data_IF_508586878435
#
_entry.id   IF_508586878435
#
_cell.length_a   1.000
_cell.length_b   1.000
_cell.length_c   1.000
_cell.angle_alpha   90.00
_cell.angle_beta   90.00
_cell.angle_gamma   90.00
#
_symmetry.space_group_name_H-M   'P 1'
#
loop_
_entity.id
_entity.type
_entity.pdbx_description
1 polymer ?
#
# COMPACT_ATOMS: atom_id res chain seq x y z
N UNK A 1 7.46 -9.24 -13.71
CA UNK A 1 7.70 -8.73 -12.50
C UNK A 1 6.47 -9.75 -11.79
N UNK A 2 6.81 -10.21 -10.38
CA UNK A 2 6.00 -10.85 -9.47
C UNK A 2 5.49 -10.12 -8.33
N UNK A 3 4.70 -10.34 -7.74
CA UNK A 3 3.90 -10.11 -6.40
C UNK A 3 5.05 -9.74 -5.44
N UNK A 4 5.58 -11.26 -5.02
CA UNK A 4 6.99 -10.58 -4.32
C UNK A 4 7.96 -9.68 -4.25
N UNK A 5 8.08 -9.67 -5.89
CA UNK A 5 9.29 -8.62 -6.02
C UNK A 5 8.56 -7.10 -5.98
N UNK A 6 7.14 -6.74 -5.83
CA UNK A 6 6.64 -5.87 -5.67
C UNK A 6 6.17 -5.17 -4.01
N UNK A 7 6.21 -6.51 -3.68
CA UNK A 7 6.12 -6.50 -1.85
C UNK A 7 7.39 -5.83 -1.46
N UNK A 8 8.49 -6.21 -2.20
CA UNK A 8 9.76 -6.41 -1.46
C UNK A 8 10.08 -5.26 -1.47
N UNK A 9 10.04 -4.60 -3.17
CA UNK A 9 9.87 -2.92 -3.00
C UNK A 9 9.46 -2.13 -1.90
N UNK A 10 8.09 -2.32 -1.56
CA UNK A 10 7.13 -1.45 -0.65
C UNK A 10 7.28 -1.66 0.82
N UNK A 11 7.90 -2.90 1.02
CA UNK A 11 8.89 -3.31 2.44
C UNK A 11 10.13 -2.21 2.30
N UNK A 12 10.73 -1.95 1.48
CA UNK A 12 12.17 -1.18 1.96
C UNK A 12 11.78 -0.07 1.56
N UNK A 13 10.63 0.74 1.82
CA UNK A 13 9.73 2.22 2.18
C UNK A 13 10.91 3.03 2.68
N UNK A 14 11.02 4.39 2.53
CA UNK A 14 11.96 5.11 3.21
C UNK A 14 10.88 5.37 4.23
N UNK A 15 11.69 5.25 5.87
CA UNK A 15 11.42 5.42 7.56
C UNK A 15 11.94 7.16 7.40
N UNK A 16 10.94 7.63 8.11
CA UNK A 16 11.85 9.08 8.56
C UNK A 16 11.07 9.14 9.94
N UNK A 17 11.82 9.28 10.86
CA UNK A 17 12.42 9.00 12.07
C UNK A 17 12.98 10.80 12.99
N UNK A 18 12.26 11.28 13.83
CA UNK A 18 12.83 12.88 14.29
C UNK A 18 13.88 12.40 15.13
N UNK A 19 13.65 11.24 15.41
CA UNK A 19 15.10 10.68 17.00
C UNK A 19 16.43 10.09 16.34
N UNK A 20 16.16 10.04 14.83
CA UNK A 20 17.16 9.42 13.92
C UNK A 20 17.94 10.15 13.08
N UNK A 21 18.74 10.32 12.61
CA UNK A 21 19.08 10.91 11.64
C UNK A 21 18.15 10.79 9.96
N UNK A 22 18.26 12.43 9.45
CA UNK A 22 17.20 12.44 8.31
C UNK A 22 18.04 11.23 7.00
N UNK A 23 16.97 11.02 6.10
CA UNK A 23 17.49 10.38 4.85
C UNK A 23 18.39 11.26 3.88
N UNK A 24 19.31 11.40 3.34
CA UNK A 24 20.14 12.03 2.62
C UNK A 24 19.12 12.13 1.22
N UNK A 25 19.48 13.38 0.43
CA UNK A 25 18.72 13.88 -0.61
C UNK A 25 19.44 12.50 -1.83
N UNK A 26 20.37 12.10 -2.27
CA UNK A 26 20.80 10.55 -2.55
C UNK A 26 19.48 9.78 -2.38
N UNK A 27 19.41 9.39 -1.32
CA UNK A 27 18.45 7.87 -0.36
C UNK A 27 17.69 8.43 -0.96
N UNK A 28 16.70 9.80 -1.18
CA UNK A 28 15.45 10.09 -1.84
C UNK A 28 15.02 10.08 -3.07
N UNK A 29 16.47 10.87 -3.96
CA UNK A 29 16.24 10.33 -5.50
C UNK A 29 16.62 9.03 -5.67
N UNK A 30 17.49 8.31 -5.17
CA UNK A 30 17.22 6.81 -5.24
C UNK A 30 16.46 5.89 -5.29
N UNK A 31 15.24 6.11 -3.99
CA UNK A 31 13.84 5.82 -3.88
C UNK A 31 12.88 6.31 -4.89
N UNK A 32 13.47 7.75 -5.45
CA UNK A 32 12.50 8.25 -6.36
C UNK A 32 12.69 7.64 -7.88
N UNK A 33 13.96 7.20 -7.96
CA UNK A 33 14.24 6.00 -9.45
C UNK A 33 13.68 4.97 -9.11
N UNK A 34 13.85 4.55 -8.41
CA UNK A 34 13.13 3.29 -8.08
C UNK A 34 11.53 3.13 -8.45
N UNK A 35 10.56 4.67 -7.87
CA UNK A 35 9.18 4.48 -8.06
C UNK A 35 9.12 5.15 -9.32
N UNK A 36 9.83 4.49 -10.71
CA UNK A 36 8.86 5.27 -12.06
C UNK A 36 7.61 5.20 -12.19
N UNK A 37 7.06 5.98 -12.94
CA UNK A 37 5.60 6.06 -13.36
C UNK A 37 5.64 4.81 -14.43
N UNK A 38 6.53 4.27 -14.66
CA UNK A 38 6.38 3.12 -16.09
C UNK A 38 6.37 2.09 -14.55
N UNK A 39 7.01 1.63 -13.44
CA UNK A 39 6.50 0.91 -12.82
C UNK A 39 4.84 0.70 -11.71
N UNK A 40 5.04 1.88 -11.29
CA UNK A 40 3.35 2.49 -11.08
C UNK A 40 2.33 2.12 -11.95
N UNK A 41 2.44 2.22 -13.34
CA UNK A 41 1.90 1.90 -14.29
C UNK A 41 1.72 0.51 -14.75
N UNK A 42 2.59 -0.28 -14.62
CA UNK A 42 2.87 -1.55 -14.97
C UNK A 42 1.82 -2.03 -14.25
N UNK A 43 2.18 -2.22 -12.53
CA UNK A 43 1.25 -2.95 -11.55
C UNK A 43 -0.47 -2.12 -11.60
N UNK A 44 -0.55 -1.11 -11.87
CA UNK A 44 -2.15 -0.67 -12.03
C UNK A 44 -2.53 -1.06 -13.26
N UNK A 45 -1.36 -1.93 -14.40
CA UNK A 45 -2.33 -2.69 -15.56
C UNK A 45 -2.12 -4.05 -15.48
N UNK A 46 -1.45 -4.11 -14.13
CA UNK A 46 -1.73 -5.95 -13.72
C UNK A 46 -2.64 -6.24 -13.03
N UNK A 47 -2.80 -4.79 -12.06
CA UNK A 47 -4.31 -4.86 -11.47
C UNK A 47 -5.60 -5.22 -11.83
N UNK A 48 -5.50 -4.19 -13.28
CA UNK A 48 -6.56 -4.12 -14.26
C UNK A 48 -6.98 -5.70 -14.72
N UNK A 49 -5.60 -6.23 -15.49
CA UNK A 49 -5.86 -7.45 -16.15
C UNK A 49 -6.11 -8.69 -14.92
N UNK A 50 -5.81 -8.59 -13.63
CA UNK A 50 -6.38 -9.24 -13.11
C UNK A 50 -8.10 -9.18 -12.28
N UNK A 51 -8.59 -7.85 -12.42
CA UNK A 51 -9.89 -7.62 -12.84
C UNK A 51 -10.69 -8.16 -13.36
N UNK A 52 -9.89 -8.00 -15.16
CA UNK A 52 -11.25 -8.40 -16.01
C UNK A 52 -10.81 -9.98 -16.08
N UNK A 53 -9.45 -10.95 -15.50
CA UNK A 53 -10.00 -12.33 -15.26
C UNK A 53 -11.24 -12.26 -14.32
N UNK A 54 -10.88 -11.93 -13.14
CA UNK A 54 -12.06 -12.05 -12.25
C UNK A 54 -13.86 -12.34 -12.37
N UNK A 55 -14.03 -10.94 -13.22
CA UNK A 55 -15.33 -10.72 -13.82
C UNK A 55 -15.56 -11.70 -15.03
N UNK A 56 -14.38 -12.16 -15.95
CA UNK A 56 -14.43 -13.63 -16.77
C UNK A 56 -14.89 -14.76 -15.63
N UNK A 57 -14.34 -14.81 -14.91
CA UNK A 57 -13.99 -15.79 -13.84
C UNK A 57 -15.49 -15.88 -13.27
N UNK A 58 -16.10 -14.81 -12.81
CA UNK A 58 -17.51 -14.92 -12.36
C UNK A 58 -18.59 -15.08 -13.26
N UNK A 59 -18.65 -14.76 -14.22
CA UNK A 59 -19.39 -15.26 -15.78
C UNK A 59 -19.24 -16.57 -16.01
N UNK A 60 -17.99 -17.29 -15.50
CA UNK A 60 -17.37 -19.00 -15.70
C UNK A 60 -18.89 -19.36 -15.14
N UNK A 61 -18.25 -19.20 -13.33
CA UNK A 61 -19.06 -19.67 -12.30
C UNK A 61 -20.18 -19.62 -12.61
N UNK A 62 -20.97 -18.61 -12.70
CA UNK A 62 -22.64 -17.97 -12.91
C UNK A 62 -23.11 -18.80 -14.06
N UNK A 63 -22.69 -19.21 -15.02
CA UNK A 63 -22.67 -19.79 -16.60
C UNK A 63 -23.10 -21.12 -15.76
N UNK A 64 -21.90 -21.59 -15.16
CA UNK A 64 -21.64 -22.98 -14.66
C UNK A 64 -22.51 -23.42 -13.77
N UNK A 65 -22.89 -22.87 -12.54
CA UNK A 65 -23.64 -23.11 -11.36
C UNK A 65 -24.83 -22.66 -11.84
N UNK A 66 -25.47 -21.54 -12.55
CA UNK A 66 -26.65 -21.38 -13.00
C UNK A 66 -27.76 -22.32 -14.13
N UNK A 67 -26.78 -22.45 -14.69
CA UNK A 67 -26.88 -24.41 -15.92
C UNK A 67 -27.01 -24.86 -15.23
N UNK A 68 -26.60 -25.77 -14.25
CA UNK A 68 -26.41 -26.83 -13.57
C UNK A 68 -27.81 -26.97 -12.31
N UNK A 69 -28.31 -25.75 -11.84
CA UNK A 69 -29.30 -25.59 -10.88
C UNK A 69 -30.33 -25.71 -12.29
N UNK A 70 -30.43 -25.49 -13.34
CA UNK A 70 -31.58 -24.88 -13.94
C UNK A 70 -31.85 -26.58 -14.64
N UNK A 71 -30.65 -27.14 -15.14
CA UNK A 71 -30.74 -28.62 -15.43
C UNK A 71 -31.41 -29.39 -14.53
N UNK A 72 -30.94 -29.27 -13.25
CA UNK A 72 -31.54 -29.83 -12.09
C UNK A 72 -33.35 -29.55 -11.84
N UNK A 73 -33.96 -28.38 -11.74
CA UNK A 73 -35.23 -28.13 -11.66
C UNK A 73 -35.64 -28.09 -13.30
N UNK A 74 -35.74 -28.17 -14.36
CA UNK A 74 -36.06 -28.49 -15.60
C UNK A 74 -36.29 -30.39 -15.50
N UNK A 75 -35.38 -30.84 -15.09
CA UNK A 75 -35.40 -32.04 -15.93
C UNK A 75 -35.10 -33.86 -15.18
N UNK A 76 -34.93 -33.53 -13.77
CA UNK A 76 -34.82 -34.67 -13.03
C UNK A 76 -34.09 -35.78 -13.79
N UNK A 77 -33.32 -35.02 -14.37
CA UNK A 77 -32.47 -36.34 -15.09
C UNK A 77 -31.24 -37.06 -14.91
N UNK A 78 -30.78 -37.85 -14.76
CA UNK A 78 -29.91 -38.35 -14.22
C UNK A 78 -28.30 -37.77 -14.24
N UNK A 79 -27.02 -37.18 -13.87
CA UNK A 79 -26.28 -36.82 -14.21
C UNK A 79 -25.87 -37.31 -15.26
N UNK A 80 -26.00 -36.41 -16.67
CA UNK A 80 -25.47 -36.79 -18.11
C UNK A 80 -24.51 -36.32 -18.28
N UNK A 81 -23.55 -36.39 -19.35
CA UNK A 81 -22.08 -35.77 -19.61
C UNK A 81 -21.94 -33.94 -19.37
N UNK A 82 -22.98 -33.44 -20.21
CA UNK A 82 -23.40 -32.19 -20.10
C UNK A 82 -23.26 -31.31 -19.10
N UNK A 83 -24.24 -31.46 -17.93
CA UNK A 83 -23.89 -31.41 -16.03
C UNK A 83 -22.65 -31.42 -16.09
N UNK A 84 -22.21 -32.43 -15.74
CA UNK A 84 -20.41 -32.78 -15.36
C UNK A 84 -19.49 -31.29 -16.13
N UNK A 85 -19.78 -31.34 -17.53
CA UNK A 85 -19.12 -29.96 -18.06
C UNK A 85 -19.60 -28.38 -17.71
N UNK A 86 -20.52 -28.40 -17.20
CA UNK A 86 -21.23 -27.21 -16.81
C UNK A 86 -20.42 -27.05 -15.62
N UNK A 87 -20.38 -28.49 -14.47
CA UNK A 87 -20.40 -27.90 -13.11
C UNK A 87 -19.11 -28.07 -13.11
N UNK A 88 -17.94 -28.77 -13.91
CA UNK A 88 -16.63 -28.01 -13.67
C UNK A 88 -16.49 -27.19 -14.25
N UNK A 89 -16.69 -26.39 -15.30
CA UNK A 89 -16.94 -25.30 -15.87
C UNK A 89 -17.11 -23.63 -14.95
N UNK A 90 -18.04 -24.44 -14.14
CA UNK A 90 -18.59 -23.61 -12.69
C UNK A 90 -17.47 -23.47 -11.86
N UNK A 91 -17.22 -24.51 -11.26
CA UNK A 91 -16.01 -24.71 -10.13
C UNK A 91 -14.82 -24.24 -10.41
N UNK A 92 -14.64 -24.27 -11.81
CA UNK A 92 -13.15 -23.92 -12.09
C UNK A 92 -13.14 -22.52 -12.59
N UNK A 93 -14.36 -21.95 -13.27
CA UNK A 93 -15.10 -20.46 -12.79
C UNK A 93 -14.83 -20.26 -11.33
N UNK A 94 -15.24 -20.23 -10.27
CA UNK A 94 -15.18 -20.41 -9.09
C UNK A 94 -13.75 -19.70 -8.41
N UNK A 95 -12.87 -21.21 -8.32
CA UNK A 95 -11.89 -20.89 -8.29
C UNK A 95 -10.65 -20.34 -8.90
N UNK A 96 -10.88 -19.58 -10.22
CA UNK A 96 -9.84 -18.91 -11.08
C UNK A 96 -10.58 -17.39 -10.25
N UNK A 97 -11.91 -17.33 -10.30
CA UNK A 97 -12.50 -15.95 -9.53
C UNK A 97 -11.63 -15.72 -7.68
N UNK A 98 -11.67 -16.59 -7.20
CA UNK A 98 -11.08 -16.59 -6.09
C UNK A 98 -9.63 -15.91 -6.11
N UNK A 99 -9.07 -17.39 -6.76
CA UNK A 99 -7.34 -16.49 -7.34
C UNK A 99 -7.43 -15.02 -7.67
N UNK A 100 -8.40 -14.78 -8.50
CA UNK A 100 -8.03 -13.52 -9.45
C UNK A 100 -8.53 -12.43 -8.53
N UNK A 101 -9.25 -12.52 -7.09
CA UNK A 101 -9.74 -11.41 -6.59
C UNK A 101 -8.83 -11.11 -5.82
N UNK A 102 -8.26 -12.46 -4.85
CA UNK A 102 -6.88 -11.96 -4.11
C UNK A 102 -5.61 -10.98 -4.88
N UNK A 103 -5.44 -11.64 -6.10
CA UNK A 103 -4.39 -11.10 -6.65
C UNK A 103 -5.05 -9.50 -6.84
N UNK A 104 -6.27 -9.06 -7.26
CA UNK A 104 -6.71 -7.91 -8.06
C UNK A 104 -5.96 -7.60 -6.70
N UNK A 105 -6.58 -7.36 -5.30
CA UNK A 105 -6.96 -6.90 -4.30
C UNK A 105 -5.42 -6.68 -4.25
N UNK A 106 -4.52 -7.47 -3.54
CA UNK A 106 -2.62 -7.48 -3.82
C UNK A 106 -2.43 -6.52 -4.74
N UNK A 107 -2.64 -6.11 -6.10
CA UNK A 107 -2.11 -5.39 -6.74
C UNK A 107 -2.35 -3.45 -6.93
N UNK A 108 -4.07 -3.69 -6.56
CA UNK A 108 -4.56 -2.34 -6.26
C UNK A 108 -3.89 -1.88 -5.01
N UNK A 109 -3.56 -2.50 -3.85
CA UNK A 109 -3.27 -1.76 -3.10
C UNK A 109 -1.56 -2.10 -2.93
N UNK A 110 -1.53 -2.52 -3.18
CA UNK A 110 0.29 -1.97 -4.20
C UNK A 110 0.32 -1.07 -5.18
N UNK A 111 -0.20 -0.70 -6.14
CA UNK A 111 -0.03 0.62 -6.57
C UNK A 111 -0.75 1.78 -5.65
N UNK A 112 -1.65 1.92 -4.88
CA UNK A 112 -1.67 2.88 -4.24
C UNK A 112 -1.20 2.83 -3.22
N UNK A 113 0.26 2.11 -2.85
CA UNK A 113 1.43 2.24 -1.53
C UNK A 113 2.27 2.60 -2.09
N UNK A 114 2.96 2.57 -3.38
CA UNK A 114 3.59 3.09 -4.26
C UNK A 114 3.40 4.29 -4.80
N UNK A 115 2.17 4.57 -4.97
CA UNK A 115 1.89 6.01 -5.60
C UNK A 115 1.96 6.79 -4.50
N UNK A 116 1.39 6.44 -3.20
CA UNK A 116 1.47 7.25 -1.91
C UNK A 116 2.77 7.55 -1.49
N UNK A 117 3.80 6.63 -1.68
CA UNK A 117 4.85 6.64 -1.38
C UNK A 117 5.61 7.86 -2.12
N UNK A 118 5.42 7.55 -3.71
CA UNK A 118 5.89 8.59 -4.69
C UNK A 118 5.60 9.94 -4.40
N UNK A 119 4.45 10.54 -3.74
CA UNK A 119 3.91 11.70 -3.50
C UNK A 119 4.36 11.80 -2.40
N UNK A 120 4.33 11.05 -1.08
CA UNK A 120 5.05 11.69 0.33
C UNK A 120 6.32 11.56 0.31
N UNK A 121 7.20 11.99 -0.89
CA UNK A 121 9.13 11.60 -1.14
C UNK A 121 8.44 13.07 -1.87
N UNK A 122 7.63 14.21 -2.29
CA UNK A 122 7.68 14.81 -3.01
C UNK A 122 8.10 16.02 -1.86
N UNK A 123 8.92 17.09 -2.52
CA UNK A 123 9.08 18.22 -1.73
C UNK A 123 7.99 19.20 -1.08
N UNK A 124 8.12 19.71 -0.01
CA UNK A 124 6.78 20.31 0.65
C UNK A 124 6.15 21.67 0.11
N UNK A 125 5.31 22.40 -0.73
CA UNK A 125 5.06 23.45 -1.22
C UNK A 125 5.35 24.44 -0.10
N UNK A 126 5.72 25.51 -0.93
CA UNK A 126 5.78 26.96 -0.33
C UNK A 126 4.98 27.46 0.81
N UNK A 127 3.75 26.86 0.70
CA UNK A 127 3.28 27.65 1.41
C UNK A 127 2.31 27.09 2.74
N UNK A 128 3.30 25.68 2.57
CA UNK A 128 3.24 24.57 4.36
C UNK A 128 4.47 24.79 4.81
N UNK A 129 5.79 25.36 4.41
CA UNK A 129 6.73 25.54 4.84
C UNK A 129 6.96 26.34 6.20
N UNK A 130 5.87 27.25 6.79
CA UNK A 130 5.43 27.80 7.89
C UNK A 130 4.79 26.99 8.77
N UNK A 131 3.92 25.89 8.15
CA UNK A 131 3.47 24.94 9.17
C UNK A 131 4.36 23.87 10.14
N UNK A 132 5.32 23.00 9.21
CA UNK A 132 6.70 22.39 9.19
C UNK A 132 7.37 23.17 10.15
N UNK A 133 7.63 23.98 9.94
CA UNK A 133 8.54 25.29 10.72
C UNK A 133 7.79 25.02 12.24
N UNK A 134 6.83 25.47 12.03
CA UNK A 134 6.11 25.62 13.44
C UNK A 134 5.75 24.38 14.24
N UNK A 135 6.23 22.55 14.01
CA UNK A 135 6.13 21.48 13.94
C UNK A 135 7.46 21.40 14.81
N UNK A 136 8.22 21.85 13.61
CA UNK A 136 10.02 21.38 14.21
C UNK A 136 10.37 22.20 15.82
N UNK A 137 9.86 23.22 15.76
CA UNK A 137 10.11 24.26 16.82
C UNK A 137 9.47 23.94 18.04
N UNK A 138 8.24 23.03 17.82
CA UNK A 138 7.37 22.53 19.26
C UNK A 138 8.12 21.21 19.82
N UNK A 139 9.31 20.79 19.55
CA UNK A 139 10.23 19.99 19.94
C UNK A 139 11.30 20.04 19.86
N UNK A 140 12.11 19.81 20.96
CA UNK A 140 13.33 19.71 20.90
C UNK A 140 14.43 18.70 19.38
N UNK A 141 13.84 17.50 19.58
CA UNK A 141 13.92 16.67 18.32
C UNK A 141 13.44 17.33 16.83
N UNK A 142 12.32 18.08 17.01
CA UNK A 142 11.78 18.23 16.08
C UNK A 142 13.19 19.38 14.95
N UNK A 143 13.66 20.04 15.89
CA UNK A 143 14.52 21.40 15.94
C UNK A 143 15.74 20.90 15.25
N UNK A 144 16.10 19.63 16.12
CA UNK A 144 17.52 18.94 16.10
C UNK A 144 17.44 18.53 14.19
N UNK A 145 16.20 17.53 13.92
CA UNK A 145 15.79 17.02 12.77
C UNK A 145 15.66 18.17 11.45
N UNK A 146 15.13 19.50 11.60
CA UNK A 146 14.99 20.00 11.28
C UNK A 146 16.81 21.21 10.48
N UNK A 147 17.38 20.91 11.66
CA UNK A 147 18.99 21.27 11.24
C UNK A 147 20.03 20.24 10.98
N UNK A 148 19.54 19.22 10.74
CA UNK A 148 20.41 18.02 10.04
C UNK A 148 19.85 18.06 8.50
N UNK A 149 18.84 18.82 8.11
CA UNK A 149 18.18 18.76 6.98
C UNK A 149 18.59 20.06 6.92
N UNK A 150 19.07 21.09 7.02
CA UNK A 150 19.80 22.38 6.50
C UNK A 150 21.14 21.91 6.43
N UNK A 151 21.51 21.21 7.12
CA UNK A 151 23.08 20.75 7.10
C UNK A 151 23.12 20.35 5.71
N UNK A 152 22.10 19.07 5.40
CA UNK A 152 22.16 17.96 4.20
C UNK A 152 21.92 18.87 2.76
N UNK A 153 21.45 19.92 3.36
CA UNK A 153 21.40 21.30 2.18
C UNK A 153 20.04 20.56 1.22
N UNK A 154 19.12 19.82 1.50
CA UNK A 154 17.97 19.54 1.12
C UNK A 154 16.30 20.08 1.59
N UNK A 155 15.41 19.80 0.71
CA UNK A 155 14.15 20.48 1.59
C UNK A 155 13.46 18.60 2.20
N UNK A 156 12.73 19.99 2.69
CA UNK A 156 11.21 18.80 3.60
C UNK A 156 10.32 17.89 2.13
N UNK A 157 10.02 16.81 2.53
CA UNK A 157 9.61 16.06 1.72
C UNK A 157 7.87 15.89 3.00
N UNK A 158 7.04 15.47 2.17
CA UNK A 158 5.36 15.64 2.92
C UNK A 158 5.72 14.31 3.45
N UNK A 159 6.38 13.24 3.67
CA UNK A 159 5.88 12.33 4.43
C UNK A 159 6.76 13.06 5.94
N UNK A 160 7.76 13.68 5.93
CA UNK A 160 8.47 14.55 7.03
C UNK A 160 7.15 15.31 7.92
N UNK A 161 6.31 16.32 6.72
CA UNK A 161 5.22 16.30 7.55
C UNK A 161 4.68 16.14 8.42
N UNK A 162 3.60 14.97 7.13
CA UNK A 162 2.86 13.85 8.18
C UNK A 162 3.77 13.28 9.50
N UNK A 163 5.58 12.85 9.74
CA UNK A 163 5.53 12.26 10.80
C UNK A 163 6.26 12.99 11.48
N UNK A 164 6.33 14.18 11.14
CA UNK A 164 6.65 15.83 12.33
C UNK A 164 5.49 16.14 13.14
N UNK A 165 4.10 16.25 12.58
CA UNK A 165 2.97 16.22 12.83
C UNK A 165 1.96 15.05 13.82
N UNK A 166 2.34 14.14 13.45
CA UNK A 166 1.86 12.67 14.24
C UNK A 166 2.83 12.67 15.34
N UNK A 167 4.08 12.98 15.68
CA UNK A 167 5.38 12.56 16.37
C UNK A 167 4.92 13.99 17.58
N UNK A 168 4.60 15.31 17.14
CA UNK A 168 3.74 16.46 18.17
C UNK A 168 2.74 16.05 18.55
N UNK A 169 1.58 15.22 17.93
CA UNK A 169 0.78 15.46 18.51
C UNK A 169 0.87 13.66 19.58
N UNK A 170 1.59 12.82 19.10
CA UNK A 170 2.01 11.51 20.16
C UNK A 170 2.92 12.38 21.53
N UNK A 171 3.43 13.63 21.65
CA UNK A 171 4.13 13.99 23.14
C UNK A 171 3.73 13.86 24.15
N UNK A 172 2.21 13.45 24.26
CA UNK A 172 1.69 13.86 25.42
C UNK A 172 1.61 12.09 26.34
N UNK A 173 1.43 10.85 24.91
CA UNK A 173 1.65 9.60 25.32
C UNK A 173 2.71 9.40 25.52
N UNK A 174 4.31 9.90 24.82
CA UNK A 174 5.84 9.72 25.13
C UNK A 174 6.22 10.46 26.50
N UNK A 175 5.34 11.34 27.25
CA UNK A 175 5.44 11.78 28.45
C UNK A 175 4.81 11.05 29.15
N UNK A 176 3.78 10.64 29.11
CA UNK A 176 3.14 9.50 29.92
C UNK A 176 3.74 7.72 30.00
N UNK A 177 4.54 7.48 28.64
CA UNK A 177 5.15 6.23 28.82
C UNK A 177 6.98 6.63 29.66
N UNK A 178 7.12 7.58 29.38
CA UNK A 178 8.42 8.09 29.78
C UNK A 178 8.21 7.96 31.30
N UNK A 179 6.97 8.46 32.00
CA UNK A 179 7.01 8.83 33.75
C UNK A 179 6.57 7.16 33.82
N UNK A 180 5.74 6.32 33.14
CA UNK A 180 5.32 4.68 33.26
C UNK A 180 6.90 4.34 34.02
N UNK A 181 7.90 4.20 32.80
CA UNK A 181 9.01 3.28 32.97
C UNK A 181 9.94 3.95 33.78
N UNK A 182 10.46 4.95 34.30
CA UNK A 182 11.15 5.93 34.98
C UNK A 182 10.89 5.55 36.15
N UNK A 183 9.30 4.74 36.64
CA UNK A 183 9.30 4.72 38.11
C UNK A 183 9.80 3.47 38.57
N UNK A 184 10.74 2.39 38.04
CA UNK A 184 11.26 0.78 38.56
C UNK A 184 13.23 0.94 38.64
N UNK A 185 13.46 2.19 38.66
CA UNK A 185 14.72 2.89 38.80
C UNK A 185 15.34 3.62 40.41
N UNK A 186 14.37 3.49 40.91
CA UNK A 186 14.63 3.94 42.40
C UNK A 186 14.20 2.50 43.53
#
# INVERSE_FOLDING_TARGET
MTIKWINAIIANKLVFDPSVHPPSQEDIDRRLAQLSDKLICNVGLLASLAGALNVIASICAFVGIGGTLLSWLITALPFNQLALYVLGGGLVGAGLMFLASEMEEQLFDAQAALTNEKESLQPIPQSECAKVLSLCAGTPEGERYRQQIIQSARHFVEAEHEMLNAWNNAAHERVAEAALYKKNEE
#
